data_IF_315671143619
#
_entry.id   IF_315671143619
#
_cell.length_a   1.000
_cell.length_b   1.000
_cell.length_c   1.000
_cell.angle_alpha   90.00
_cell.angle_beta   90.00
_cell.angle_gamma   90.00
#
_symmetry.space_group_name_H-M   'P 1'
#
loop_
_entity.id
_entity.type
_entity.pdbx_description
1 polymer ?
#
# COMPACT_ATOMS: atom_id res chain seq x y z
N UNK A 1 -17.45 0.21 -0.61
CA UNK A 1 -16.42 -0.75 -0.52
C UNK A 1 -15.01 0.47 -1.38
N UNK A 2 -13.89 0.10 -0.92
CA UNK A 2 -12.77 1.14 -1.44
C UNK A 2 -11.70 -0.09 -2.46
N UNK A 3 -11.30 0.37 -3.36
CA UNK A 3 -10.10 -0.86 -3.71
C UNK A 3 -8.82 0.21 -3.32
N UNK A 4 -7.48 -0.21 -2.86
CA UNK A 4 -6.76 0.19 -2.44
C UNK A 4 -5.53 0.14 -2.42
N UNK A 5 -4.50 0.88 -2.92
CA UNK A 5 -3.02 0.90 -3.07
C UNK A 5 -2.40 1.10 -2.22
N UNK A 6 -1.33 0.66 -1.19
CA UNK A 6 -1.05 0.45 -0.47
C UNK A 6 0.50 0.50 -0.20
N UNK A 7 1.56 0.88 0.50
CA UNK A 7 2.85 0.51 1.04
C UNK A 7 2.85 0.43 2.13
N UNK A 8 3.77 -1.17 2.28
CA UNK A 8 3.54 -1.48 3.91
C UNK A 8 5.71 -1.67 3.76
N UNK A 9 6.11 -1.14 5.26
CA UNK A 9 7.19 -1.01 5.39
C UNK A 9 7.59 -2.69 6.55
N UNK A 10 8.34 -3.19 5.69
CA UNK A 10 8.87 -4.90 6.32
C UNK A 10 10.08 -4.52 7.23
N UNK A 11 10.14 -5.81 7.82
CA UNK A 11 11.03 -5.66 9.35
C UNK A 11 12.32 -5.51 8.91
N UNK A 12 13.05 -5.83 7.89
CA UNK A 12 14.16 -5.30 7.08
C UNK A 12 14.09 -3.75 6.91
N UNK A 13 12.94 -3.25 6.69
CA UNK A 13 13.01 -1.76 6.34
C UNK A 13 12.87 -1.51 4.63
N UNK A 14 12.33 -2.80 4.21
CA UNK A 14 12.29 -2.79 2.81
C UNK A 14 10.73 -2.24 2.69
N UNK A 15 10.50 -1.64 1.23
CA UNK A 15 8.59 -1.07 1.48
C UNK A 15 8.15 -1.49 0.16
N UNK A 16 7.10 -2.64 0.33
CA UNK A 16 6.54 -3.55 -0.41
C UNK A 16 5.05 -2.54 -0.59
N UNK A 17 4.89 -2.81 -2.03
CA UNK A 17 3.50 -2.06 -2.72
C UNK A 17 2.64 -2.98 -2.63
N UNK A 18 1.83 -2.66 -2.82
CA UNK A 18 0.59 -3.80 -2.76
C UNK A 18 -1.12 -3.36 -3.04
N UNK A 19 -2.27 -4.09 -3.61
CA UNK A 19 -3.36 -3.47 -4.07
C UNK A 19 -3.89 -4.61 -3.08
N UNK A 20 -5.83 -3.65 -2.74
CA UNK A 20 -6.24 -5.52 -2.31
C UNK A 20 -7.59 -4.21 -2.08
N UNK A 21 -8.49 -5.22 -1.64
CA UNK A 21 -10.22 -4.66 -1.39
C UNK A 21 -10.26 -4.29 0.01
N UNK A 22 -9.40 -4.66 0.69
CA UNK A 22 -9.69 -4.80 2.36
C UNK A 22 -8.23 -4.87 3.22
N UNK A 23 -8.15 -3.36 3.55
CA UNK A 23 -6.58 -3.18 3.99
C UNK A 23 -6.40 -3.50 5.17
N UNK A 24 -7.47 -3.77 6.08
CA UNK A 24 -6.95 -4.46 7.78
C UNK A 24 -6.98 -5.75 7.23
N UNK A 25 -7.75 -6.61 6.75
CA UNK A 25 -7.47 -8.19 6.11
C UNK A 25 -6.16 -8.17 5.59
N UNK A 26 -5.64 -7.34 4.83
CA UNK A 26 -4.60 -7.64 3.84
C UNK A 26 -3.52 -7.34 4.78
N UNK A 27 -3.38 -6.55 5.74
CA UNK A 27 -2.01 -6.22 6.72
C UNK A 27 -1.88 -7.27 7.25
N UNK A 28 -3.32 -7.74 8.29
CA UNK A 28 -3.17 -9.21 8.95
C UNK A 28 -2.39 -10.34 8.16
N UNK A 29 -3.10 -10.17 7.35
CA UNK A 29 -2.82 -11.61 6.26
C UNK A 29 -1.29 -11.77 6.08
N UNK A 30 -0.46 -9.99 5.87
CA UNK A 30 1.23 -10.15 5.91
C UNK A 30 1.51 -10.39 7.03
N UNK A 31 0.97 -10.39 8.05
CA UNK A 31 1.97 -10.61 9.76
C UNK A 31 1.44 -12.16 9.84
N UNK A 32 0.49 -12.75 9.04
CA UNK A 32 -0.02 -14.20 10.20
C UNK A 32 1.19 -15.08 9.37
N UNK A 33 1.15 -15.48 10.75
CA UNK A 33 2.55 -17.23 10.47
C UNK A 33 1.81 -18.23 9.77
N UNK A 34 0.32 -18.14 10.19
CA UNK A 34 -0.88 -19.18 9.71
C UNK A 34 -1.40 -19.05 8.57
N UNK A 35 -1.29 -17.89 7.69
CA UNK A 35 -1.74 -17.70 6.38
C UNK A 35 -0.75 -18.72 5.37
N UNK A 36 -1.95 -19.60 4.69
CA UNK A 36 -1.76 -20.15 3.85
C UNK A 36 -1.57 -19.70 2.20
N UNK A 37 -0.76 -19.23 1.58
CA UNK A 37 -1.07 -18.77 0.16
C UNK A 37 -1.08 -17.34 -0.14
N UNK A 38 -1.78 -16.57 0.87
CA UNK A 38 -2.32 -14.75 0.84
C UNK A 38 -1.46 -14.23 1.19
N UNK A 39 -0.10 -14.35 1.55
CA UNK A 39 0.47 -13.99 2.28
C UNK A 39 1.97 -14.13 0.81
N UNK A 40 2.25 -12.28 0.35
CA UNK A 40 3.12 -12.42 -0.31
C UNK A 40 4.54 -13.08 0.03
N UNK A 41 5.27 -13.82 -0.45
CA UNK A 41 6.66 -14.55 -0.62
C UNK A 41 7.66 -13.70 0.43
N UNK A 42 7.82 -12.27 -0.40
CA UNK A 42 8.88 -11.32 0.55
C UNK A 42 8.41 -11.05 1.64
N UNK A 43 6.99 -10.64 1.98
CA UNK A 43 6.86 -10.19 3.25
C UNK A 43 6.68 -11.62 3.86
N UNK A 44 6.36 -12.63 3.84
CA UNK A 44 6.78 -13.55 4.85
C UNK A 44 7.70 -13.61 5.40
N UNK A 45 9.48 -13.47 4.59
CA UNK A 45 10.11 -13.57 5.40
C UNK A 45 10.80 -12.10 6.26
N UNK A 46 9.86 -11.10 6.27
CA UNK A 46 10.44 -9.39 6.53
C UNK A 46 9.57 -9.27 7.65
N UNK A 47 8.71 -9.86 8.23
CA UNK A 47 8.10 -9.73 9.40
C UNK A 47 8.58 -8.99 10.21
N UNK A 48 7.86 -8.22 11.08
CA UNK A 48 6.86 -7.29 11.08
C UNK A 48 6.68 -6.65 9.55
N UNK A 49 5.37 -6.65 9.40
CA UNK A 49 4.95 -5.78 8.48
C UNK A 49 4.10 -4.43 8.88
N UNK A 50 3.85 -3.29 8.60
CA UNK A 50 3.50 -2.23 8.95
C UNK A 50 3.24 -1.12 7.86
N UNK A 51 1.54 -1.25 7.65
CA UNK A 51 1.35 0.21 6.74
C UNK A 51 1.57 1.53 6.70
N UNK A 52 2.27 1.78 5.71
CA UNK A 52 3.04 2.92 5.65
C UNK A 52 2.48 4.19 4.89
N UNK A 53 1.41 3.81 3.84
CA UNK A 53 1.01 4.93 3.21
C UNK A 53 -0.49 3.93 2.70
N UNK A 54 -1.40 4.88 2.47
CA UNK A 54 -2.59 3.94 1.63
C UNK A 54 -3.57 4.98 0.45
N UNK A 55 -3.87 4.85 -0.47
CA UNK A 55 -4.72 5.31 -1.28
C UNK A 55 -5.99 4.33 -1.73
N UNK A 56 -6.75 4.88 -1.83
CA UNK A 56 -8.11 4.42 -1.98
C UNK A 56 -8.31 5.19 -4.42
N UNK A 57 -8.96 3.76 -4.80
CA UNK A 57 -9.51 4.05 -5.94
C UNK A 57 -10.98 4.01 -6.40
N UNK A 58 -11.18 3.57 -7.41
CA UNK A 58 -12.79 3.57 -7.71
C UNK A 58 -13.24 1.93 -8.34
N UNK A 59 -11.91 1.52 -8.38
CA UNK A 59 -12.30 0.55 -9.41
C UNK A 59 -10.66 -0.70 -9.42
N UNK A 60 -10.86 -1.87 -9.48
CA UNK A 60 -9.90 -2.40 -9.18
C UNK A 60 -8.93 -2.37 -10.23
N UNK A 61 -9.06 -2.24 -11.40
CA UNK A 61 -8.17 -2.21 -12.90
C UNK A 61 -7.29 -0.76 -11.98
N UNK A 62 -8.11 0.64 -11.82
CA UNK A 62 -7.35 1.63 -11.17
C UNK A 62 -6.50 1.21 -10.19
N UNK A 63 -6.92 0.25 -9.56
CA UNK A 63 -6.09 -0.36 -8.29
C UNK A 63 -4.65 -0.63 -8.82
N UNK A 64 -4.75 -1.57 -9.72
CA UNK A 64 -3.33 -2.18 -10.50
C UNK A 64 -2.55 -1.37 -11.64
N UNK A 65 -3.47 -0.32 -11.77
CA UNK A 65 -2.84 0.62 -12.66
C UNK A 65 -1.71 1.40 -11.51
N UNK A 66 -2.56 2.07 -10.59
CA UNK A 66 -1.90 3.11 -9.88
C UNK A 66 -0.68 1.95 -8.72
N UNK A 67 -0.99 0.74 -8.72
CA UNK A 67 0.07 0.02 -7.97
C UNK A 67 1.33 -0.28 -8.93
N UNK A 68 1.33 -0.41 -10.06
CA UNK A 68 1.81 -0.82 -11.25
C UNK A 68 2.73 0.82 -11.33
N UNK A 69 2.26 2.10 -10.96
CA UNK A 69 2.85 2.78 -11.30
C UNK A 69 3.96 3.31 -9.99
N UNK A 70 3.45 3.04 -9.06
CA UNK A 70 4.36 2.83 -7.87
C UNK A 70 5.52 2.01 -7.99
N UNK A 71 5.04 0.96 -8.00
CA UNK A 71 6.08 -0.42 -8.00
C UNK A 71 7.46 0.59 -8.82
N UNK A 72 7.14 0.98 -10.08
CA UNK A 72 8.04 1.67 -10.83
C UNK A 72 9.20 2.98 -10.55
N UNK A 73 8.85 3.50 -9.18
CA UNK A 73 9.15 4.41 -8.77
C UNK A 73 10.55 3.94 -7.65
N UNK A 74 11.64 4.94 -7.63
CA UNK A 74 12.99 4.50 -7.06
C UNK A 74 12.33 4.82 -5.42
N UNK A 75 13.45 3.92 -5.00
CA UNK A 75 13.31 3.59 -3.31
C UNK A 75 12.74 5.31 -2.66
N UNK A 76 13.80 6.23 -3.22
CA UNK A 76 13.18 8.05 -2.46
C UNK A 76 12.07 8.55 -3.16
N UNK A 77 11.87 8.24 -4.10
CA UNK A 77 10.07 8.69 -4.57
C UNK A 77 9.14 7.89 -3.62
N UNK A 78 9.13 6.52 -3.27
CA UNK A 78 8.32 5.86 -2.45
C UNK A 78 8.50 6.61 -1.22
N UNK A 79 9.47 6.74 -1.03
CA UNK A 79 9.80 7.46 0.83
C UNK A 79 9.15 8.83 0.72
N UNK A 80 9.07 9.40 -0.24
CA UNK A 80 8.36 10.52 -0.17
C UNK A 80 6.80 10.83 -0.68
N UNK A 81 6.27 9.40 -1.10
CA UNK A 81 5.16 9.26 -0.88
C UNK A 81 4.59 8.65 0.26
N UNK A 82 5.35 7.96 1.90
CA UNK A 82 5.17 7.86 2.28
C UNK A 82 5.06 9.30 3.73
N UNK A 83 5.78 10.29 3.61
CA UNK A 83 5.75 11.21 4.07
C UNK A 83 4.60 12.07 3.79
N UNK A 84 4.48 12.20 2.06
CA UNK A 84 3.24 12.96 2.39
C UNK A 84 2.36 12.50 0.67
N UNK A 85 1.16 11.54 1.82
CA UNK A 85 -0.04 11.20 0.59
C UNK A 85 0.02 11.79 -0.82
N UNK A 86 -0.15 12.91 -0.67
CA UNK A 86 -0.43 14.47 -1.43
C UNK A 86 0.36 13.94 -2.68
N UNK A 87 1.98 13.56 -2.83
CA UNK A 87 2.40 13.20 -3.85
C UNK A 87 2.38 11.97 -4.86
N UNK A 88 1.54 11.18 -4.22
CA UNK A 88 0.76 10.74 -5.34
C UNK A 88 0.20 11.35 -6.27
N UNK A 89 0.06 12.79 -6.48
CA UNK A 89 -0.99 13.60 -7.65
C UNK A 89 0.47 14.07 -8.70
N UNK A 90 1.19 14.03 -8.48
CA UNK A 90 2.26 14.80 -9.25
C UNK A 90 2.73 13.21 -10.04
N UNK A 91 2.85 11.96 -9.17
CA UNK A 91 2.83 11.10 -9.80
C UNK A 91 1.58 10.67 -11.09
N UNK A 92 0.36 10.55 -10.77
CA UNK A 92 -0.39 10.34 -11.39
C UNK A 92 -0.71 10.84 -12.67
N UNK A 93 -0.25 12.34 -12.68
CA UNK A 93 -0.37 13.22 -13.73
C UNK A 93 1.10 12.98 -14.57
N UNK A 94 2.38 12.34 -13.79
CA UNK A 94 3.59 11.84 -15.30
C UNK A 94 3.49 11.14 -15.57
N UNK A 95 2.54 10.05 -15.10
CA UNK A 95 1.68 8.81 -15.94
C UNK A 95 0.45 8.56 -16.14
N UNK A 96 0.17 9.75 -16.52
CA UNK A 96 -1.27 9.83 -17.48
C UNK A 96 -2.24 8.70 -16.44
N UNK A 97 -2.88 9.00 -15.77
CA UNK A 97 -3.57 8.23 -14.30
C UNK A 97 -4.34 9.06 -14.18
N UNK A 98 -5.70 8.82 -15.30
CA UNK A 98 -6.44 10.18 -15.31
C UNK A 98 -8.26 9.43 -14.35
N UNK A 99 -7.42 9.04 -13.35
CA UNK A 99 -8.84 8.39 -12.33
C UNK A 99 -8.62 9.29 -10.69
N UNK A 100 -10.22 9.07 -10.52
CA UNK A 100 -9.85 10.10 -8.93
C UNK A 100 -8.65 9.19 -7.82
N UNK A 101 -8.42 9.40 -7.29
CA UNK A 101 -7.25 8.96 -6.40
C UNK A 101 -7.61 9.74 -4.63
N UNK A 102 -7.86 8.83 -3.71
CA UNK A 102 -8.54 9.30 -2.42
C UNK A 102 -7.31 9.12 -1.56
N UNK A 103 -6.77 9.81 -0.57
CA UNK A 103 -5.92 9.38 -0.04
C UNK A 103 -6.20 8.99 1.85
N UNK A 104 -5.91 7.82 2.22
CA UNK A 104 -6.19 7.16 3.22
C UNK A 104 -5.84 7.70 4.59
N UNK A 105 -6.97 8.19 5.49
CA UNK A 105 -7.25 9.14 6.70
C UNK A 105 -5.75 8.70 7.62
N UNK A 106 -5.39 9.35 8.25
CA UNK A 106 -4.21 9.21 8.89
C UNK A 106 -4.85 7.82 10.53
N UNK A 107 -6.67 8.12 11.11
CA UNK A 107 -6.78 7.11 11.59
C UNK A 107 -6.75 5.83 11.32
N UNK A 108 -7.46 5.51 10.28
CA UNK A 108 -7.34 4.07 9.04
C UNK A 108 -6.04 3.39 9.40
N UNK A 109 -4.63 4.10 9.16
CA UNK A 109 -3.78 3.51 8.86
C UNK A 109 -3.10 2.90 10.33
N UNK A 110 -3.67 4.15 12.01
CA UNK A 110 -3.27 3.83 13.22
C UNK A 110 -3.93 2.84 12.85
N UNK A 111 -5.41 2.56 12.67
CA UNK A 111 -5.96 1.47 12.84
C UNK A 111 -5.58 0.07 12.58
N UNK A 112 -4.68 0.23 11.61
CA UNK A 112 -3.96 -1.58 10.61
C UNK A 112 -3.32 -1.58 11.48
N UNK A 113 -2.27 -0.52 11.94
CA UNK A 113 -1.46 -1.03 13.17
C UNK A 113 -1.05 -1.19 14.29
N UNK A 114 -2.04 -1.08 14.86
CA UNK A 114 -2.95 -1.40 16.03
C UNK A 114 -2.61 -2.95 16.08
N UNK A 115 -1.41 -3.45 17.30
CA UNK A 115 -1.37 -4.79 17.80
C UNK A 115 -2.75 -5.20 18.64
N UNK A 116 -3.64 -6.08 18.11
CA UNK A 116 -4.58 -6.93 18.55
C UNK A 116 -4.10 -7.60 20.42
#
# INVERSE_FOLDING_TARGET
>A
MGYWVYLARCGNNTIYTGATTDLIRRVREHNSRSSKGNRAKYTASHLPVSLAQAWEVGSWSDALRLEHAIKRCLRPEKDQLIKDAKMIYPLAERRNLNFLISEASQELRKQNNKRD
#
